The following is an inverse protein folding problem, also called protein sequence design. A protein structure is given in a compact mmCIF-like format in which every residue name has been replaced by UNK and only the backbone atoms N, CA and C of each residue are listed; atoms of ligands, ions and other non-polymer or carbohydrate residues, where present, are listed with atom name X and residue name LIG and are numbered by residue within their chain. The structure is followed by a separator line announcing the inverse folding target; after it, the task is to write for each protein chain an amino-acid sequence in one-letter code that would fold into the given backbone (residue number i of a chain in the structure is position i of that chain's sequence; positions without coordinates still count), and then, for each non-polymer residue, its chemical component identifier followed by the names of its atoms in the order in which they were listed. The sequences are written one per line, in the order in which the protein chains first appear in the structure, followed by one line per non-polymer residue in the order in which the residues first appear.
data_IF_044425077073
#
_entry.id   IF_044425077073
#
_cell.length_a   1.000
_cell.length_b   1.000
_cell.length_c   1.000
_cell.angle_alpha   90.00
_cell.angle_beta   90.00
_cell.angle_gamma   90.00
#
_symmetry.space_group_name_H-M   'P 1'
#
loop_
_entity.id
_entity.type
_entity.pdbx_description
1 polymer ?
#
# COMPACT_ATOMS: atom_id res chain seq x y z
N UNK A 1 58.79 1.84 -31.99
CA UNK A 1 57.84 0.48 -31.47
C UNK A 1 57.64 0.68 -30.47
N UNK A 2 56.41 1.69 -29.79
CA UNK A 2 55.80 1.42 -28.70
C UNK A 2 53.99 1.18 -29.25
N UNK A 3 53.66 -0.04 -28.56
CA UNK A 3 52.30 -0.25 -28.60
C UNK A 3 51.40 0.21 -27.64
N UNK A 4 50.51 1.45 -27.87
CA UNK A 4 49.83 1.81 -26.92
C UNK A 4 48.74 0.60 -26.85
N UNK A 5 48.97 0.05 -25.54
CA UNK A 5 47.62 -0.96 -25.27
C UNK A 5 46.52 0.22 -24.76
N UNK A 6 45.15 -0.40 -25.69
CA UNK A 6 43.93 0.04 -25.59
C UNK A 6 43.35 -0.68 -24.53
N UNK A 7 43.46 0.20 -22.89
CA UNK A 7 42.57 0.26 -22.07
C UNK A 7 40.75 0.41 -22.62
N UNK A 8 39.90 -0.74 -22.95
CA UNK A 8 38.36 -0.33 -23.15
C UNK A 8 38.01 -0.67 -21.45
N UNK A 9 37.97 0.94 -21.01
CA UNK A 9 37.14 0.85 -19.78
C UNK A 9 35.67 0.47 -20.37
N UNK A 10 35.01 -0.51 -19.67
CA UNK A 10 33.53 -1.14 -19.81
C UNK A 10 33.21 -0.21 -18.56
N UNK A 11 32.30 1.04 -19.03
CA UNK A 11 31.45 2.18 -18.29
C UNK A 11 30.27 1.29 -17.76
N UNK A 12 30.11 0.17 -16.93
CA UNK A 12 28.42 -0.07 -16.86
C UNK A 12 27.54 1.20 -16.60
N UNK A 13 26.92 1.39 -17.44
CA UNK A 13 26.12 2.61 -17.20
C UNK A 13 24.58 2.34 -16.01
N UNK A 14 25.05 2.26 -14.69
CA UNK A 14 23.92 2.23 -14.15
C UNK A 14 22.69 3.50 -14.15
N UNK A 15 22.05 2.93 -14.89
CA UNK A 15 20.92 3.54 -15.00
C UNK A 15 20.14 3.53 -13.62
N UNK A 16 20.89 4.63 -12.64
CA UNK A 16 20.20 5.00 -11.66
C UNK A 16 19.28 5.78 -11.91
N UNK A 17 17.05 5.07 -11.94
CA UNK A 17 16.38 5.72 -11.97
C UNK A 17 16.85 6.79 -10.56
N UNK A 18 15.54 7.93 -10.66
CA UNK A 18 15.17 8.73 -9.04
C UNK A 18 14.41 7.56 -8.13
N UNK A 19 14.89 7.93 -7.18
CA UNK A 19 13.87 6.92 -6.53
C UNK A 19 11.93 7.87 -6.78
N UNK A 20 11.26 7.03 -6.21
CA UNK A 20 9.70 7.39 -6.22
C UNK A 20 9.10 7.33 -5.35
N UNK A 21 7.92 8.12 -5.11
CA UNK A 21 7.58 7.94 -4.02
C UNK A 21 5.83 7.40 -4.03
N UNK A 22 5.49 5.93 -3.42
CA UNK A 22 4.19 5.36 -4.09
C UNK A 22 3.39 5.01 -3.10
N UNK A 23 2.38 4.94 -3.58
CA UNK A 23 1.05 4.82 -2.80
C UNK A 23 0.76 3.76 -3.03
N UNK A 24 0.30 2.71 -2.49
CA UNK A 24 -0.75 1.62 -2.90
C UNK A 24 -1.83 1.48 -1.48
N UNK A 25 -2.76 2.37 -1.95
CA UNK A 25 -4.10 2.08 -1.72
C UNK A 25 -5.32 0.88 -1.92
N UNK A 26 -5.06 0.17 -0.86
CA UNK A 26 -5.93 -1.43 -1.11
C UNK A 26 -7.62 -1.15 -0.02
N UNK A 27 -8.36 -1.47 -1.27
CA UNK A 27 -9.98 -0.64 -0.27
C UNK A 27 -9.94 0.15 -0.37
N UNK A 28 -9.57 1.01 -1.15
CA UNK A 28 -9.60 3.03 -1.51
C UNK A 28 -10.80 3.57 -1.16
N UNK A 29 -12.22 2.78 -1.22
CA UNK A 29 -12.84 3.48 -1.45
C UNK A 29 -12.82 4.72 -2.80
N UNK A 30 -13.62 5.92 -2.97
CA UNK A 30 -13.46 7.19 -3.54
C UNK A 30 -12.36 7.95 -2.88
N UNK A 31 -11.48 8.09 -3.95
CA UNK A 31 -10.23 9.15 -3.62
C UNK A 31 -11.04 10.22 -2.35
N UNK A 32 -12.01 11.12 -2.19
CA UNK A 32 -12.61 11.95 -1.52
C UNK A 32 -13.53 10.95 -0.56
N UNK A 33 -13.41 9.94 -0.35
CA UNK A 33 -14.20 9.06 0.24
C UNK A 33 -15.90 9.26 -0.58
N UNK A 34 -16.65 8.25 -0.01
CA UNK A 34 -18.22 8.02 -0.17
C UNK A 34 -18.87 9.45 -0.13
N UNK A 35 -20.08 9.40 -0.86
CA UNK A 35 -20.38 10.45 -0.92
C UNK A 35 -21.06 11.70 0.31
N UNK A 36 -21.22 10.61 1.53
CA UNK A 36 -21.95 10.87 2.57
C UNK A 36 -20.58 10.51 3.81
N UNK A 37 -20.02 9.76 3.43
CA UNK A 37 -19.04 9.60 4.00
C UNK A 37 -17.45 9.32 4.10
N UNK A 38 -17.06 10.55 4.44
CA UNK A 38 -15.19 11.23 4.13
C UNK A 38 -14.46 10.35 5.15
N UNK A 39 -14.59 9.58 6.29
CA UNK A 39 -14.16 8.82 6.98
C UNK A 39 -13.65 7.71 6.16
N UNK A 40 -13.88 7.10 5.08
CA UNK A 40 -13.51 6.36 4.02
C UNK A 40 -12.76 6.78 3.17
N UNK A 41 -12.00 8.25 3.10
CA UNK A 41 -11.28 8.84 2.14
C UNK A 41 -9.94 8.63 2.58
N UNK A 42 -9.47 7.55 2.50
CA UNK A 42 -7.96 7.09 2.35
C UNK A 42 -7.01 7.65 1.58
N UNK A 43 -7.41 7.62 0.04
CA UNK A 43 -6.91 8.56 -0.93
C UNK A 43 -6.54 10.11 -0.46
N UNK A 44 -7.91 10.85 0.10
CA UNK A 44 -7.29 11.99 0.18
C UNK A 44 -6.68 12.61 1.68
N UNK A 45 -6.73 11.57 2.69
CA UNK A 45 -5.89 11.58 3.74
C UNK A 45 -4.26 11.03 3.61
N UNK A 46 -4.07 10.35 2.82
CA UNK A 46 -2.61 10.33 2.73
C UNK A 46 -2.21 11.67 1.50
N UNK A 47 -2.82 11.92 0.50
CA UNK A 47 -2.18 13.03 -0.16
C UNK A 47 -1.99 14.70 0.48
N UNK A 48 -3.21 14.53 1.46
CA UNK A 48 -3.33 15.94 2.28
C UNK A 48 -1.83 15.67 3.79
N UNK A 49 -1.66 14.45 3.85
CA UNK A 49 -0.89 14.29 5.46
C UNK A 49 0.75 14.65 4.83
N UNK A 50 0.62 14.14 3.37
CA UNK A 50 2.35 13.91 2.91
C UNK A 50 2.44 15.74 2.48
N UNK A 51 1.01 16.42 1.82
CA UNK A 51 1.40 17.44 1.33
C UNK A 51 2.04 18.49 2.49
N UNK A 52 1.41 17.91 3.70
CA UNK A 52 2.12 18.96 4.50
C UNK A 52 3.20 18.72 4.93
N UNK A 53 4.12 18.00 4.38
CA UNK A 53 5.58 17.75 4.69
C UNK A 53 6.50 18.29 3.54
N UNK A 54 5.34 18.67 1.94
CA UNK A 54 5.69 18.70 0.81
C UNK A 54 6.51 17.95 0.23
N UNK A 55 5.79 16.75 0.51
CA UNK A 55 6.31 15.36 -0.56
C UNK A 55 4.94 14.85 -1.00
N UNK A 56 5.33 14.50 -2.70
CA UNK A 56 4.20 14.67 -3.17
C UNK A 56 4.36 13.04 -3.66
N UNK A 57 3.21 12.15 -4.15
CA UNK A 57 3.39 10.68 -4.39
C UNK A 57 4.13 10.68 -6.39
N UNK A 58 4.69 10.23 -6.61
CA UNK A 58 5.09 10.32 -8.04
C UNK A 58 4.17 8.88 -8.92
N UNK A 59 3.00 8.16 -7.78
CA UNK A 59 2.13 7.03 -7.99
C UNK A 59 1.30 6.94 -7.64
N UNK A 60 0.05 6.84 -7.18
CA UNK A 60 -1.00 6.27 -6.55
C UNK A 60 -1.77 4.95 -7.12
N UNK A 61 -1.69 3.89 -6.27
CA UNK A 61 -2.32 2.53 -7.20
C UNK A 61 -3.51 2.06 -6.17
N UNK A 62 -4.78 2.12 -6.67
CA UNK A 62 -6.22 2.18 -5.63
C UNK A 62 -7.01 1.31 -6.01
N UNK A 63 -6.97 0.20 -5.21
CA UNK A 63 -7.90 -0.84 -5.13
C UNK A 63 -8.99 -0.68 -4.76
N UNK A 64 -10.36 -0.94 -5.49
CA UNK A 64 -11.60 -1.29 -4.66
C UNK A 64 -12.15 -2.44 -5.47
N UNK A 65 -13.06 -2.68 -4.38
CA UNK A 65 -13.74 -4.33 -4.86
C UNK A 65 -15.63 -3.85 -5.45
N UNK A 66 -15.90 -2.30 -4.60
CA UNK A 66 -16.93 -2.22 -4.69
C UNK A 66 -17.20 -1.60 -6.39
N UNK A 67 -17.95 -1.56 -7.23
CA UNK A 67 -18.51 -0.92 -7.95
C UNK A 67 -18.85 0.81 -8.59
N UNK A 68 -17.48 1.52 -8.16
CA UNK A 68 -17.28 2.96 -8.58
C UNK A 68 -18.30 3.48 -9.97
N UNK A 69 -18.16 4.79 -9.36
CA UNK A 69 -19.29 5.20 -10.64
C UNK A 69 -17.89 5.69 -11.03
N UNK A 70 -17.14 5.54 -12.52
CA UNK A 70 -16.03 6.22 -13.49
C UNK A 70 -15.67 7.65 -13.32
N UNK A 71 -16.67 8.01 -13.81
CA UNK A 71 -16.86 9.76 -13.75
C UNK A 71 -16.89 10.59 -12.41
N UNK A 72 -17.67 9.72 -11.49
CA UNK A 72 -17.44 10.46 -9.72
C UNK A 72 -15.84 10.26 -9.24
N UNK A 73 -15.62 8.89 -9.59
CA UNK A 73 -14.03 8.57 -9.28
C UNK A 73 -12.71 9.40 -9.32
N UNK A 74 -13.05 9.73 -10.84
CA UNK A 74 -11.68 10.36 -11.78
C UNK A 74 -12.10 11.80 -11.67
N UNK A 75 -13.34 12.33 -11.17
CA UNK A 75 -13.44 13.72 -10.67
C UNK A 75 -13.07 14.62 -9.58
N UNK A 76 -12.94 13.63 -8.11
CA UNK A 76 -12.76 13.95 -6.95
C UNK A 76 -11.14 14.16 -7.19
N UNK A 77 -10.66 13.82 -8.19
CA UNK A 77 -8.87 13.94 -7.59
C UNK A 77 -8.32 15.21 -7.83
N UNK A 78 -7.55 15.88 -6.87
CA UNK A 78 -6.73 17.09 -7.39
C UNK A 78 -6.56 16.76 -8.49
N UNK A 79 -6.03 18.06 -9.09
CA UNK A 79 -5.51 18.06 -10.31
C UNK A 79 -4.27 17.49 -11.09
N UNK A 80 -3.24 18.13 -9.75
CA UNK A 80 -1.64 17.22 -9.20
C UNK A 80 -2.06 15.60 -9.31
N UNK A 81 -3.10 15.05 -8.90
CA UNK A 81 -3.23 13.38 -8.43
C UNK A 81 -3.69 13.09 -9.82
N UNK A 82 -4.53 13.34 -10.61
CA UNK A 82 -5.18 12.60 -11.62
C UNK A 82 -4.00 12.20 -12.53
N UNK A 83 -3.08 12.54 -12.89
CA UNK A 83 -2.36 12.36 -13.86
C UNK A 83 -1.25 11.09 -13.42
N UNK A 84 -1.56 10.71 -12.38
CA UNK A 84 -0.57 9.30 -11.42
C UNK A 84 -0.73 8.58 -10.51
N UNK A 85 -2.81 8.96 -10.77
CA UNK A 85 -3.42 7.74 -10.19
C UNK A 85 -4.02 6.67 -11.23
N UNK A 86 -3.82 5.65 -10.74
CA UNK A 86 -4.55 4.01 -11.05
C UNK A 86 -5.41 3.75 -10.08
N UNK A 87 -6.79 3.83 -10.72
CA UNK A 87 -8.00 3.08 -10.21
C UNK A 87 -7.73 1.64 -10.56
N UNK A 88 -7.90 0.64 -9.76
CA UNK A 88 -8.04 -0.59 -10.18
C UNK A 88 -9.01 -1.29 -9.46
N UNK A 89 -10.24 -0.77 -10.16
CA UNK A 89 -11.38 -1.50 -9.39
C UNK A 89 -11.95 -2.64 -9.65
N UNK A 90 -11.11 -3.62 -8.75
CA UNK A 90 -11.52 -4.31 -8.86
C UNK A 90 -10.49 -5.24 -7.59
N UNK A 91 -11.83 -6.59 -7.30
CA UNK A 91 -11.28 -6.94 -5.66
C UNK A 91 -9.55 -7.42 -6.07
N UNK A 92 -8.99 -7.19 -5.01
CA UNK A 92 -7.76 -8.13 -4.76
C UNK A 92 -7.78 -9.53 -4.82
N UNK A 93 -6.50 -10.70 -5.25
CA UNK A 93 -6.24 -11.74 -5.11
C UNK A 93 -5.51 -11.91 -4.22
N UNK A 94 -5.05 -13.39 -3.36
CA UNK A 94 -4.09 -14.11 -2.99
C UNK A 94 -3.05 -13.87 -3.82
N UNK A 95 -3.20 -14.26 -4.68
CA UNK A 95 -2.42 -14.83 -6.16
C UNK A 95 -2.38 -14.46 -7.46
N UNK A 96 -2.23 -14.37 -8.60
CA UNK A 96 -2.11 -13.73 -10.04
C UNK A 96 -2.00 -12.18 -10.33
N UNK A 97 -2.64 -11.56 -11.16
CA UNK A 97 -2.38 -10.40 -11.74
C UNK A 97 -3.23 -9.25 -10.99
N UNK A 98 -4.04 -9.80 -9.70
CA UNK A 98 -4.86 -8.91 -8.92
C UNK A 98 -4.32 -8.74 -7.70
N UNK A 99 -2.87 -9.85 -7.14
CA UNK A 99 -2.32 -9.92 -6.32
C UNK A 99 -1.71 -8.29 -6.24
N UNK A 100 -1.43 -7.48 -5.05
CA UNK A 100 -1.15 -6.12 -4.78
C UNK A 100 0.48 -6.67 -5.15
N UNK A 101 1.07 -7.16 -4.23
CA UNK A 101 2.55 -7.48 -4.10
C UNK A 101 3.24 -8.07 -5.58
N UNK A 102 2.29 -8.82 -6.22
CA UNK A 102 2.99 -9.07 -7.74
C UNK A 102 3.09 -7.73 -8.27
N UNK A 103 2.06 -6.82 -8.31
CA UNK A 103 2.47 -5.45 -8.87
C UNK A 103 3.10 -4.93 -7.96
N UNK A 104 3.24 -4.37 -7.14
CA UNK A 104 4.10 -3.94 -6.42
C UNK A 104 5.21 -4.26 -6.82
N UNK A 105 6.20 -5.51 -6.39
CA UNK A 105 7.44 -6.13 -7.35
C UNK A 105 7.51 -5.51 -8.98
N UNK A 106 6.87 -5.19 -9.61
CA UNK A 106 6.85 -4.83 -10.95
C UNK A 106 7.29 -3.81 -10.91
N UNK A 107 6.66 -2.55 -10.22
CA UNK A 107 6.48 -1.20 -10.33
C UNK A 107 7.12 -0.80 -9.54
N UNK A 108 7.76 -1.14 -7.95
CA UNK A 108 8.84 -1.10 -7.37
C UNK A 108 9.98 -1.08 -7.15
N UNK A 109 10.82 -0.41 -6.67
CA UNK A 109 12.41 -0.85 -6.54
C UNK A 109 12.96 -0.88 -5.26
N UNK A 110 13.79 -1.21 -4.45
CA UNK A 110 14.24 -1.11 -3.19
C UNK A 110 14.80 0.25 -2.82
N UNK A 111 15.16 1.34 -3.69
CA UNK A 111 15.54 2.60 -3.78
C UNK A 111 14.35 3.44 -3.72
N UNK A 112 12.65 2.93 -3.85
CA UNK A 112 11.62 3.63 -3.65
C UNK A 112 11.34 4.06 -2.25
N UNK A 113 10.42 4.49 -2.56
CA UNK A 113 9.51 4.89 -0.61
C UNK A 113 8.14 4.31 -0.67
N UNK A 114 8.05 3.60 -0.59
CA UNK A 114 6.68 2.57 -0.49
C UNK A 114 5.76 2.77 0.88
N UNK A 115 4.68 3.54 0.73
CA UNK A 115 3.45 3.27 1.19
C UNK A 115 2.15 2.48 1.04
N UNK A 116 1.82 1.46 1.81
CA UNK A 116 0.85 0.95 1.53
C UNK A 116 -0.36 1.23 2.92
N UNK A 117 -1.94 0.75 2.68
CA UNK A 117 -2.86 0.92 3.31
C UNK A 117 -3.55 -0.03 2.56
N UNK A 118 -3.73 -1.65 4.11
CA UNK A 118 -4.87 -2.72 3.71
C UNK A 118 -5.60 -2.61 4.73
N UNK A 119 -6.79 -2.15 4.10
CA UNK A 119 -8.30 -2.25 4.58
C UNK A 119 -9.38 -2.70 3.43
N UNK A 120 -9.54 -3.87 3.44
CA UNK A 120 -10.17 -4.33 2.00
C UNK A 120 -12.04 -5.10 2.68
N UNK A 121 -11.91 -4.89 3.73
CA UNK A 121 -13.20 -5.35 4.52
C UNK A 121 -13.17 -6.93 4.49
N UNK A 122 -12.01 -7.70 4.42
CA UNK A 122 -12.16 -9.21 4.12
C UNK A 122 -10.57 -9.50 5.28
N UNK A 123 -10.87 -9.80 6.46
CA UNK A 123 -9.83 -10.00 7.37
C UNK A 123 -9.12 -11.47 6.75
N UNK A 124 -9.46 -12.67 6.39
CA UNK A 124 -8.82 -13.86 6.30
C UNK A 124 -8.02 -13.49 4.73
N UNK A 125 -8.15 -12.28 3.85
CA UNK A 125 -7.51 -12.34 2.78
C UNK A 125 -6.72 -11.60 3.30
N UNK A 126 -6.81 -10.20 3.95
CA UNK A 126 -5.72 -9.42 4.50
C UNK A 126 -4.46 -10.14 5.35
N UNK A 127 -5.34 -10.89 6.45
CA UNK A 127 -3.95 -11.60 6.93
C UNK A 127 -3.23 -12.46 6.11
N UNK A 128 -3.84 -13.36 4.81
CA UNK A 128 -2.96 -13.76 3.89
C UNK A 128 -1.95 -13.17 3.53
N UNK A 129 -2.44 -11.65 2.95
CA UNK A 129 -1.60 -10.37 2.07
C UNK A 129 -0.30 -10.05 3.03
N UNK A 130 -0.82 -10.16 4.42
CA UNK A 130 0.26 -9.72 5.58
C UNK A 130 1.18 -10.83 5.74
N UNK A 131 0.78 -12.14 5.96
CA UNK A 131 1.56 -13.13 5.81
C UNK A 131 2.57 -13.31 4.67
N UNK A 132 2.41 -12.98 3.58
CA UNK A 132 2.95 -13.16 2.05
C UNK A 132 4.35 -12.03 2.40
N UNK A 133 3.89 -10.88 3.11
CA UNK A 133 4.95 -9.69 3.41
C UNK A 133 5.81 -10.24 4.49
N UNK A 134 5.42 -10.97 5.06
CA UNK A 134 6.40 -11.59 6.86
C UNK A 134 7.25 -12.52 6.19
N UNK A 135 7.02 -12.88 5.14
CA UNK A 135 7.47 -14.56 4.46
C UNK A 135 7.91 -14.25 3.65
N UNK A 136 7.93 -13.49 2.68
CA UNK A 136 9.04 -13.09 1.40
C UNK A 136 9.76 -11.77 1.29
N UNK A 137 11.42 -12.10 1.32
CA UNK A 137 11.88 -10.92 1.43
C UNK A 137 11.81 -10.17 0.36
N UNK A 138 11.36 -10.89 -1.28
CA UNK A 138 11.33 -10.25 -2.17
C UNK A 138 9.64 -8.79 -2.01
N UNK A 139 8.78 -9.25 -0.72
CA UNK A 139 7.95 -7.70 -0.94
C UNK A 139 8.43 -7.13 0.03
N UNK A 140 8.90 -7.33 1.77
CA UNK A 140 9.18 -6.35 2.71
C UNK A 140 10.20 -6.11 2.22
N UNK A 141 11.45 -6.10 1.56
CA UNK A 141 12.22 -5.23 1.17
C UNK A 141 12.09 -4.11 0.24
N UNK A 142 10.72 -4.26 0.10
CA UNK A 142 9.66 -2.95 -1.14
C UNK A 142 8.78 -2.00 -0.22
N UNK A 143 8.72 -2.53 0.96
CA UNK A 143 7.39 -1.45 1.81
C UNK A 143 8.15 -0.54 3.00
N UNK A 144 8.23 0.62 2.85
CA UNK A 144 8.74 1.43 4.02
C UNK A 144 7.77 1.67 5.01
N UNK A 145 6.62 1.91 4.39
CA UNK A 145 5.37 2.07 5.25
C UNK A 145 4.12 0.91 5.28
N UNK A 146 3.60 0.77 6.52
CA UNK A 146 2.68 0.25 6.15
C UNK A 146 1.20 0.61 7.36
N UNK A 147 -0.21 0.67 6.72
CA UNK A 147 -0.88 1.32 7.33
C UNK A 147 -2.18 0.33 7.63
N UNK A 148 -2.32 -0.95 8.25
CA UNK A 148 -3.42 -2.07 8.37
C UNK A 148 -4.42 -1.66 9.25
N UNK A 149 -5.65 -2.23 9.35
CA UNK A 149 -6.53 -2.55 9.90
C UNK A 149 -6.72 -3.95 10.37
N UNK A 150 -5.80 -4.03 11.18
CA UNK A 150 -6.06 -5.96 12.22
C UNK A 150 -7.47 -5.63 12.79
N UNK A 151 -8.47 -6.62 12.08
CA UNK A 151 -9.29 -6.75 13.20
C UNK A 151 -9.37 -7.80 14.27
N UNK A 152 -9.27 -7.25 15.12
CA UNK A 152 -9.29 -7.89 16.39
C UNK A 152 -9.92 -7.91 17.38
N UNK A 153 -10.49 -9.01 18.39
CA UNK A 153 -11.23 -8.92 19.63
C UNK A 153 -10.95 -8.04 20.68
N UNK A 154 -11.38 -6.88 20.32
CA UNK A 154 -11.35 -5.80 22.04
C UNK A 154 -12.67 -5.35 22.12
N UNK A 155 -13.28 -5.14 23.36
CA UNK A 155 -14.65 -4.66 23.73
C UNK A 155 -15.16 -3.30 22.70
N UNK A 156 -13.87 -2.72 22.96
CA UNK A 156 -13.93 -1.43 22.12
C UNK A 156 -14.15 -0.96 21.05
N UNK A 157 -13.85 -2.02 20.31
CA UNK A 157 -14.09 -1.97 18.72
C UNK A 157 -14.84 -2.53 18.44
N UNK A 158 -16.36 -3.63 19.20
CA UNK A 158 -17.10 -4.45 19.16
C UNK A 158 -18.45 -3.50 18.29
N UNK A 159 -18.54 -2.25 18.02
CA UNK A 159 -19.80 -1.68 17.97
C UNK A 159 -19.29 -1.33 15.91
N UNK A 160 -17.65 -1.38 15.96
CA UNK A 160 -17.59 -0.97 14.73
C UNK A 160 -16.87 -2.06 13.79
N UNK A 161 -17.25 -3.11 14.38
CA UNK A 161 -16.99 -4.57 13.72
C UNK A 161 -17.93 -4.92 13.44
N UNK A 162 -19.11 -4.71 13.75
CA UNK A 162 -20.54 -5.32 12.78
C UNK A 162 -20.66 -6.49 13.34
N UNK A 163 -21.42 -7.90 12.75
CA UNK A 163 -21.65 -8.48 13.10
C UNK A 163 -20.31 -9.93 12.85
N UNK A 164 -18.90 -9.11 12.02
CA UNK A 164 -17.90 -10.01 12.54
C UNK A 164 -17.20 -10.08 13.54
N UNK A 165 -17.93 -9.56 14.64
CA UNK A 165 -16.69 -9.38 15.97
C UNK A 165 -16.75 -10.94 16.77
N UNK A 166 -17.75 -12.13 16.33
CA UNK A 166 -17.94 -12.95 17.42
C UNK A 166 -17.17 -14.01 16.20
N UNK A 167 -16.49 -13.62 14.65
CA UNK A 167 -15.69 -14.60 14.49
C UNK A 167 -14.03 -14.33 14.07
N UNK A 168 -13.68 -12.82 14.86
CA UNK A 168 -12.59 -12.65 14.97
C UNK A 168 -12.10 -13.79 16.02
N UNK A 169 -10.36 -14.07 15.49
CA UNK A 169 -9.83 -15.44 16.52
C UNK A 169 -8.55 -14.48 16.75
N UNK A 170 -8.44 -13.43 16.45
CA UNK A 170 -6.97 -12.97 17.07
C UNK A 170 -6.91 -11.56 18.03
N UNK A 171 -6.80 -11.79 19.13
CA UNK A 171 -6.72 -10.77 20.34
C UNK A 171 -5.71 -9.51 19.72
N UNK A 172 -5.76 -8.24 20.86
CA UNK A 172 -5.16 -7.36 20.67
C UNK A 172 -3.81 -7.84 21.04
N UNK A 173 -3.13 -8.53 21.85
CA UNK A 173 -1.89 -9.16 21.97
C UNK A 173 -1.27 -9.76 20.64
N UNK A 174 -2.00 -9.89 19.97
CA UNK A 174 -1.85 -10.92 18.79
C UNK A 174 -1.55 -9.28 17.96
N UNK A 175 -2.11 -8.87 17.69
CA UNK A 175 -1.93 -7.33 16.74
C UNK A 175 -0.50 -6.98 17.27
N UNK A 176 -0.62 -6.51 18.75
CA UNK A 176 1.09 -6.25 19.42
C UNK A 176 2.13 -7.04 18.60
N UNK A 177 1.88 -8.39 18.67
CA UNK A 177 3.49 -9.09 18.01
C UNK A 177 3.04 -9.01 16.73
N UNK A 178 2.16 -8.84 15.89
CA UNK A 178 1.93 -8.97 14.38
C UNK A 178 3.07 -7.85 14.20
N UNK A 179 2.47 -6.83 14.27
CA UNK A 179 3.07 -5.11 14.13
C UNK A 179 4.09 -5.27 14.76
N UNK A 180 4.61 -6.10 15.65
CA UNK A 180 6.28 -5.81 16.38
C UNK A 180 7.33 -6.42 14.94
N UNK A 181 6.41 -7.62 14.89
CA UNK A 181 7.07 -8.61 13.62
C UNK A 181 7.43 -8.03 12.59
N UNK A 182 6.32 -7.33 12.05
CA UNK A 182 6.85 -5.99 10.52
C UNK A 182 7.50 -5.01 10.86
N UNK A 183 7.50 -4.30 12.14
CA UNK A 183 8.73 -3.67 12.60
C UNK A 183 10.21 -3.85 12.08
N UNK A 184 10.16 -5.85 12.76
CA UNK A 184 11.58 -6.47 12.70
C UNK A 184 11.76 -6.56 11.35
N UNK A 185 11.05 -6.02 10.62
CA UNK A 185 11.45 -6.61 8.85
C UNK A 185 12.12 -5.02 8.37
N UNK A 186 12.55 -4.28 9.43
CA UNK A 186 12.32 -2.72 8.32
C UNK A 186 10.99 -1.67 8.52
N UNK A 187 9.55 -2.24 8.48
CA UNK A 187 8.86 -2.00 7.65
C UNK A 187 8.01 -0.78 8.90
N UNK A 188 7.71 0.72 8.74
CA UNK A 188 7.37 1.50 9.84
C UNK A 188 5.51 1.12 9.62
N UNK A 189 5.21 0.02 10.43
CA UNK A 189 4.06 -0.48 10.54
C UNK A 189 3.48 0.20 11.53
N UNK A 190 1.87 0.55 11.20
CA UNK A 190 1.00 1.43 12.22
C UNK A 190 -0.50 0.77 11.89
N UNK A 191 -1.44 1.10 13.10
CA UNK A 191 -2.70 0.35 13.11
C UNK A 191 -3.54 1.33 11.92
N UNK A 192 -4.14 1.23 11.05
CA UNK A 192 -5.42 2.28 10.54
C UNK A 192 -6.57 1.71 11.34
N UNK A 193 -7.06 3.01 11.47
CA UNK A 193 -8.29 2.78 12.53
C UNK A 193 -9.58 3.01 11.61
#
# INVERSE_FOLDING_TARGET
MYQRLAHTDIEMEINIRNPKIILFDLGSSYFGGWENDDTAAAGKWFYEYYKRFNVKFDRIIAFEFSSLNQHDAWEQLPSDVFPIYTLVNVGVTESGKFNPWAMLQTIAQPSDHVVVKLDIDTSALENTLIKQILTDPSIHILIDELLFEHHVTVNEMIPYWGDMWDSLNDSLKDSYILFKKLRQLGIRAHSWP
#
